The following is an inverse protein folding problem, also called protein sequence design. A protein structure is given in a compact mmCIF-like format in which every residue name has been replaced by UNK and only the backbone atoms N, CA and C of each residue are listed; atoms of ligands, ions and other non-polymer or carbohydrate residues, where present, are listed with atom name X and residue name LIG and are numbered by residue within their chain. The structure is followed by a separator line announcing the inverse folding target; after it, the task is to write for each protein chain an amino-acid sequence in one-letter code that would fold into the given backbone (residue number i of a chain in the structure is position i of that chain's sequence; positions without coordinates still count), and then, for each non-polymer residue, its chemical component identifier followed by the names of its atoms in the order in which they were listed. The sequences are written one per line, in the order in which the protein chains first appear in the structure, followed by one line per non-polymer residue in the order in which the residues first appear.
data_IF_547292496094
#
_entry.id   IF_547292496094
#
_cell.length_a   1.000
_cell.length_b   1.000
_cell.length_c   1.000
_cell.angle_alpha   90.00
_cell.angle_beta   90.00
_cell.angle_gamma   90.00
#
_symmetry.space_group_name_H-M   'P 1'
#
loop_
_entity.id
_entity.type
_entity.pdbx_description
1 polymer ?
#
# COMPACT_ATOMS: atom_id res chain seq x y z
N UNK A 1 -9.29 -0.23 -4.56
CA UNK A 1 -9.73 0.55 -3.51
C UNK A 1 -8.55 1.10 -2.54
N UNK A 2 -9.09 2.62 -2.86
CA UNK A 2 -7.51 3.27 -2.52
C UNK A 2 -8.33 4.23 -1.12
N UNK A 3 -7.43 4.44 0.11
CA UNK A 3 -8.10 5.21 1.15
C UNK A 3 -6.88 5.80 1.78
N UNK A 4 -7.52 7.19 1.17
CA UNK A 4 -6.36 8.58 2.05
C UNK A 4 -6.35 9.61 0.58
N UNK A 5 -6.90 10.93 1.34
CA UNK A 5 -6.42 11.44 -0.47
C UNK A 5 -5.17 12.54 0.00
N UNK A 6 -4.20 11.85 -0.45
CA UNK A 6 -2.73 12.64 0.01
C UNK A 6 -1.64 11.92 -1.62
N UNK A 7 -0.55 12.92 -1.24
CA UNK A 7 0.18 12.08 -2.58
C UNK A 7 0.79 10.47 -2.97
N UNK A 8 0.85 9.80 -1.52
CA UNK A 8 0.79 8.55 -1.69
C UNK A 8 -0.37 7.97 -2.24
N UNK A 9 -1.74 8.15 -2.10
CA UNK A 9 -2.86 7.32 -2.67
C UNK A 9 -2.78 7.91 -4.39
N UNK A 10 -2.12 9.24 -4.45
CA UNK A 10 -2.09 9.56 -5.87
C UNK A 10 -1.16 8.70 -6.63
N UNK A 11 0.04 8.49 -6.01
CA UNK A 11 1.33 7.80 -5.98
C UNK A 11 0.79 6.08 -6.49
N UNK A 12 -0.01 5.24 -5.31
CA UNK A 12 0.17 3.96 -5.46
C UNK A 12 -1.11 3.94 -6.88
N UNK A 13 -2.76 4.94 -6.79
CA UNK A 13 -3.26 4.90 -8.30
C UNK A 13 -2.33 4.79 -9.12
N UNK A 14 -1.33 5.41 -9.62
CA UNK A 14 -0.14 5.49 -10.60
C UNK A 14 0.61 4.42 -10.95
N UNK A 15 0.99 3.81 -9.86
CA UNK A 15 1.42 2.21 -9.75
C UNK A 15 0.39 1.57 -10.43
N UNK A 16 -0.38 1.18 -9.37
CA UNK A 16 -1.29 -0.23 -9.96
C UNK A 16 -1.87 -0.14 -11.26
N UNK A 17 -2.40 0.92 -11.60
CA UNK A 17 -2.41 1.03 -13.06
C UNK A 17 -2.10 1.00 -13.94
N UNK A 18 -0.46 1.64 -13.57
CA UNK A 18 0.94 0.92 -14.36
C UNK A 18 1.37 -0.84 -14.69
N UNK A 19 0.98 -1.40 -13.43
CA UNK A 19 1.28 -2.62 -13.12
C UNK A 19 -0.23 -3.52 -13.32
N UNK A 20 -1.09 -2.80 -13.72
CA UNK A 20 -2.41 -4.13 -14.17
C UNK A 20 -3.13 -2.75 -14.77
N UNK A 21 -3.32 -2.67 -16.45
CA UNK A 21 -3.58 -2.01 -17.32
C UNK A 21 -5.44 -2.87 -17.27
N UNK A 22 -5.62 -3.65 -16.50
CA UNK A 22 -7.02 -4.41 -16.94
C UNK A 22 -8.02 -3.72 -15.82
N UNK A 23 -7.39 -2.42 -14.84
CA UNK A 23 -8.31 -1.61 -13.93
C UNK A 23 -8.88 -0.66 -14.78
N UNK A 24 -9.93 -0.86 -14.31
CA UNK A 24 -11.22 0.20 -14.90
C UNK A 24 -12.31 1.47 -13.73
N UNK A 25 -12.17 0.87 -12.87
CA UNK A 25 -13.13 1.48 -11.53
C UNK A 25 -12.04 1.56 -10.40
N UNK A 26 -11.51 2.63 -9.54
CA UNK A 26 -10.89 3.07 -8.59
C UNK A 26 -11.86 3.66 -7.87
N UNK A 27 -12.49 3.16 -6.30
CA UNK A 27 -12.67 4.08 -5.37
C UNK A 27 -11.79 4.61 -4.63
N UNK A 28 -11.89 5.66 -3.97
CA UNK A 28 -11.01 6.80 -3.32
C UNK A 28 -11.73 6.95 -2.12
N UNK A 29 -11.62 6.50 -1.08
CA UNK A 29 -11.85 6.64 0.28
C UNK A 29 -11.48 8.27 1.13
N UNK A 30 -11.84 8.99 1.76
CA UNK A 30 -11.13 9.77 2.82
C UNK A 30 -12.02 10.55 4.08
N UNK A 31 -11.75 10.79 5.48
CA UNK A 31 -12.23 11.02 6.19
C UNK A 31 -13.29 12.26 5.66
N UNK A 32 -12.56 13.48 4.86
CA UNK A 32 -13.36 14.28 4.36
C UNK A 32 -13.55 14.69 3.39
N UNK A 33 -14.64 15.21 3.08
CA UNK A 33 -14.51 15.52 1.58
C UNK A 33 -13.37 16.61 1.03
N UNK A 34 -13.15 17.61 1.60
CA UNK A 34 -12.09 18.50 0.96
C UNK A 34 -10.82 18.19 0.59
N UNK A 35 -10.30 17.22 1.12
CA UNK A 35 -8.92 16.57 0.78
C UNK A 35 -9.71 15.65 -0.84
N UNK A 36 -10.62 15.43 -0.27
CA UNK A 36 -11.44 14.35 -1.42
C UNK A 36 -11.15 14.70 -2.79
N UNK A 37 -11.75 15.45 -2.65
CA UNK A 37 -12.37 16.21 -4.58
C UNK A 37 -11.03 16.57 -4.95
N UNK A 38 -10.18 17.31 -4.64
CA UNK A 38 -8.72 17.44 -5.35
C UNK A 38 -8.26 16.70 -5.92
N UNK A 39 -7.79 15.26 -5.48
CA UNK A 39 -7.79 14.15 -5.95
C UNK A 39 -8.29 13.42 -6.61
N UNK A 40 -9.22 13.00 -6.44
CA UNK A 40 -10.36 13.01 -7.87
C UNK A 40 -9.90 13.32 -8.88
N UNK A 41 -10.21 15.15 -9.26
CA UNK A 41 -10.11 15.43 -10.14
C UNK A 41 -8.38 15.43 -11.06
N UNK A 42 -7.27 15.03 -9.71
CA UNK A 42 -6.45 14.99 -10.60
C UNK A 42 -6.21 13.48 -10.89
N UNK A 43 -6.89 12.62 -10.47
CA UNK A 43 -6.69 11.20 -11.13
C UNK A 43 -7.55 10.68 -11.96
N UNK A 44 -8.20 11.81 -12.30
CA UNK A 44 -9.63 11.65 -13.56
C UNK A 44 -8.94 12.18 -14.39
N UNK A 45 -7.98 13.61 -14.66
CA UNK A 45 -6.96 13.88 -15.16
C UNK A 45 -6.09 12.96 -16.12
N UNK A 46 -5.51 12.51 -14.84
CA UNK A 46 -3.86 11.20 -15.28
C UNK A 46 -4.98 10.30 -16.03
N UNK A 47 -5.59 9.80 -15.72
CA UNK A 47 -6.37 8.11 -16.17
C UNK A 47 -7.68 8.46 -16.44
N UNK A 48 -7.50 8.98 -17.74
CA UNK A 48 -9.32 9.01 -18.39
C UNK A 48 -9.68 8.14 -18.40
N UNK A 49 -9.51 7.15 -18.92
CA UNK A 49 -10.19 5.90 -19.27
C UNK A 49 -10.58 4.95 -17.62
N UNK A 50 -10.06 5.49 -16.80
CA UNK A 50 -10.49 4.90 -15.45
C UNK A 50 -12.17 5.70 -14.82
N UNK A 51 -12.59 4.76 -14.21
CA UNK A 51 -14.07 5.56 -13.32
C UNK A 51 -13.51 5.84 -12.17
N UNK A 52 -13.62 6.61 -11.43
CA UNK A 52 -13.22 7.45 -10.05
C UNK A 52 -14.60 7.61 -9.43
N UNK A 53 -14.91 6.74 -8.22
CA UNK A 53 -15.75 7.22 -7.41
C UNK A 53 -15.07 7.64 -6.12
N UNK A 54 -15.56 8.70 -5.06
CA UNK A 54 -15.53 9.07 -3.98
C UNK A 54 -16.22 9.29 -2.83
N UNK A 55 -15.36 8.21 -2.02
CA UNK A 55 -16.08 7.83 -0.90
C UNK A 55 -15.75 8.33 0.04
N UNK A 56 -16.43 8.96 1.47
CA UNK A 56 -16.24 9.70 2.46
C UNK A 56 -16.81 9.43 3.50
N UNK A 57 -15.66 9.26 4.83
CA UNK A 57 -16.36 8.92 5.87
C UNK A 57 -16.90 7.56 6.25
N UNK A 58 -18.36 7.49 7.04
CA UNK A 58 -18.88 6.26 7.11
C UNK A 58 -19.93 6.07 5.65
N UNK A 59 -18.97 6.61 4.52
CA UNK A 59 -20.06 6.01 3.17
C UNK A 59 -20.69 4.77 3.72
N UNK A 60 -22.03 4.57 3.06
CA UNK A 60 -23.22 3.40 2.88
C UNK A 60 -22.26 2.22 2.25
N UNK A 61 -21.77 2.82 1.07
CA UNK A 61 -20.79 1.93 -0.21
C UNK A 61 -19.61 1.58 0.19
N UNK A 62 -18.96 1.73 1.74
CA UNK A 62 -17.69 1.55 1.90
C UNK A 62 -17.50 0.54 1.85
N UNK A 63 -18.92 -0.50 2.53
CA UNK A 63 -18.52 -1.79 2.66
C UNK A 63 -18.28 -2.75 1.17
N UNK A 64 -19.74 -2.67 0.23
CA UNK A 64 -19.27 -2.71 -0.90
C UNK A 64 -18.15 -2.59 -2.05
N UNK A 65 -17.36 -1.53 -1.74
CA UNK A 65 -16.84 -1.09 -2.62
C UNK A 65 -15.42 -2.05 -1.93
N UNK A 66 -14.98 -2.30 -0.90
CA UNK A 66 -14.25 -3.60 -0.22
C UNK A 66 -14.41 -4.58 -0.50
N UNK A 67 -15.35 -4.94 -0.67
CA UNK A 67 -15.77 -6.74 -0.62
C UNK A 67 -15.63 -6.49 -2.37
N UNK A 68 -15.63 -5.42 -3.51
CA UNK A 68 -15.48 -5.68 -4.47
C UNK A 68 -14.26 -5.00 -5.29
N UNK A 69 -13.19 -5.14 -3.91
CA UNK A 69 -12.04 -4.62 -4.46
C UNK A 69 -10.95 -5.60 -4.31
N UNK A 70 -10.10 -6.19 -5.67
CA UNK A 70 -9.20 -6.82 -6.03
C UNK A 70 -8.10 -6.65 -5.69
N UNK A 71 -7.73 -5.15 -5.38
CA UNK A 71 -5.97 -4.38 -4.80
C UNK A 71 -6.75 -3.31 -3.96
N UNK A 72 -6.53 -3.09 -2.55
CA UNK A 72 -6.44 -2.25 -1.65
C UNK A 72 -5.12 -1.36 -1.26
N UNK A 73 -5.42 -0.17 -1.49
CA UNK A 73 -4.26 0.57 -0.66
C UNK A 73 -4.15 1.59 0.24
N UNK A 74 -3.90 1.01 1.49
CA UNK A 74 -4.29 2.15 2.34
C UNK A 74 -3.10 3.04 2.76
N UNK A 75 -3.10 4.45 2.81
CA UNK A 75 -2.34 5.60 2.26
C UNK A 75 -2.88 6.94 3.37
N UNK A 76 -3.16 6.14 4.68
CA UNK A 76 -3.80 7.34 5.74
C UNK A 76 -2.90 7.25 7.18
N UNK A 77 -3.13 8.23 7.51
CA UNK A 77 -2.65 8.79 9.35
C UNK A 77 -3.72 7.92 10.03
N UNK A 78 -4.17 7.13 9.91
CA UNK A 78 -5.30 6.11 10.79
C UNK A 78 -4.40 5.81 12.27
N UNK A 79 -5.41 6.06 13.02
CA UNK A 79 -4.83 5.35 14.79
C UNK A 79 -5.85 4.48 14.80
N UNK A 80 -6.45 3.90 13.76
CA UNK A 80 -7.91 2.63 14.39
C UNK A 80 -8.07 2.34 12.78
N UNK A 81 -8.46 0.87 12.52
CA UNK A 81 -9.35 0.36 11.56
C UNK A 81 -9.91 1.18 10.34
N UNK A 82 -9.60 1.41 9.34
CA UNK A 82 -10.47 2.28 8.16
C UNK A 82 -11.96 1.48 8.00
N UNK A 83 -11.36 0.07 8.06
CA UNK A 83 -12.80 -1.22 7.39
C UNK A 83 -12.07 -2.57 8.18
N UNK A 84 -13.58 -2.87 8.03
CA UNK A 84 -13.70 -4.46 8.76
C UNK A 84 -12.61 -5.54 7.61
N UNK A 85 -11.73 -6.16 8.58
CA UNK A 85 -11.55 -7.06 7.63
C UNK A 85 -12.66 -8.05 7.39
N UNK A 86 -13.43 -8.19 7.61
CA UNK A 86 -14.46 -9.53 7.17
C UNK A 86 -14.69 -9.26 5.85
N UNK A 87 -14.50 -8.11 5.43
CA UNK A 87 -14.81 -7.19 4.10
C UNK A 87 -14.11 -7.98 2.71
N UNK A 88 -13.24 -8.11 3.37
CA UNK A 88 -11.69 -8.64 2.24
C UNK A 88 -12.60 -9.73 1.79
N UNK A 89 -12.54 -10.20 0.49
CA UNK A 89 -12.37 -11.43 -0.39
C UNK A 89 -11.34 -12.15 -0.58
N UNK A 90 -11.43 -13.52 -1.08
CA UNK A 90 -10.35 -14.44 -1.17
C UNK A 90 -9.38 -13.26 -2.55
N UNK A 91 -8.42 -13.26 -2.70
CA UNK A 91 -7.91 -13.03 -3.86
C UNK A 91 -6.98 -11.53 -3.96
N UNK A 92 -7.90 -11.13 -2.75
CA UNK A 92 -7.60 -9.75 -2.61
C UNK A 92 -5.91 -9.23 -2.16
N UNK A 93 -5.31 -8.49 -3.27
CA UNK A 93 -4.12 -7.90 -2.69
C UNK A 93 -4.04 -6.29 -2.40
N UNK A 94 -2.88 -6.26 -0.50
CA UNK A 94 -3.59 -5.25 0.10
C UNK A 94 -2.00 -4.61 0.16
N UNK A 95 -1.69 -3.46 0.09
CA UNK A 95 -0.51 -2.59 0.21
C UNK A 95 -0.88 -1.70 1.39
N UNK A 96 -0.31 -2.10 2.56
CA UNK A 96 -0.29 -1.10 3.54
C UNK A 96 1.00 -0.42 3.21
N UNK A 97 0.71 0.77 3.48
CA UNK A 97 2.05 2.05 3.88
C UNK A 97 1.73 3.13 4.51
N UNK A 98 0.18 3.45 4.95
CA UNK A 98 0.42 4.98 5.55
C UNK A 98 0.68 4.30 7.33
N UNK A 99 0.76 3.46 7.91
CA UNK A 99 0.73 3.21 9.11
C UNK A 99 2.59 2.71 10.00
N UNK A 100 3.32 3.77 9.84
CA UNK A 100 4.60 3.88 9.99
C UNK A 100 5.33 3.72 11.88
N UNK A 101 4.55 4.05 12.64
CA UNK A 101 4.57 4.09 13.69
C UNK A 101 3.49 3.04 14.97
N UNK A 102 3.94 2.86 15.97
CA UNK A 102 3.63 1.75 16.84
C UNK A 102 1.97 2.08 17.61
N UNK A 103 1.71 3.25 17.10
CA UNK A 103 0.44 3.55 17.71
C UNK A 103 -0.03 4.17 16.24
N UNK A 104 -0.16 4.21 14.99
CA UNK A 104 -0.71 3.76 13.86
C UNK A 104 -1.28 2.64 13.58
N UNK A 105 -2.50 2.67 12.95
CA UNK A 105 -3.70 1.51 12.68
C UNK A 105 -4.10 1.86 11.63
N UNK A 106 -3.93 1.03 10.67
CA UNK A 106 -4.73 1.06 9.28
C UNK A 106 -6.05 -0.16 9.18
N UNK A 107 -5.34 -1.12 9.55
CA UNK A 107 -6.06 -2.21 8.95
C UNK A 107 -6.27 -2.71 10.71
N UNK A 108 -7.50 -3.84 10.82
CA UNK A 108 -7.72 -4.41 11.94
C UNK A 108 -6.69 -5.75 11.94
N UNK A 109 -7.11 -6.25 13.23
CA UNK A 109 -6.36 -7.31 13.38
C UNK A 109 -6.87 -8.80 13.12
N UNK A 110 -7.69 -8.65 12.27
CA UNK A 110 -8.57 -9.43 11.42
C UNK A 110 -7.71 -9.68 9.84
N UNK A 111 -7.78 -8.34 9.36
CA UNK A 111 -6.84 -8.45 7.97
C UNK A 111 -5.20 -8.94 8.01
N UNK A 112 -4.78 -8.21 9.07
CA UNK A 112 -3.69 -8.95 9.72
C UNK A 112 -3.00 -10.70 9.03
N UNK A 113 -4.35 -10.90 9.75
CA UNK A 113 -4.14 -12.13 9.75
C UNK A 113 -4.48 -13.23 8.42
N UNK A 114 -5.49 -12.68 7.81
CA UNK A 114 -5.95 -12.98 6.39
C UNK A 114 -4.83 -13.91 5.79
N UNK A 115 -3.48 -13.01 5.39
CA UNK A 115 -2.49 -13.56 4.22
C UNK A 115 -1.51 -14.53 5.17
N UNK A 116 -1.07 -15.81 4.77
CA UNK A 116 -0.45 -17.02 4.52
C UNK A 116 1.23 -16.20 5.04
N UNK A 117 1.29 -15.31 4.30
CA UNK A 117 2.82 -14.35 4.58
C UNK A 117 2.66 -12.90 4.68
N UNK A 118 3.42 -12.02 5.46
CA UNK A 118 3.46 -10.83 5.05
C UNK A 118 4.23 -10.22 4.41
N UNK A 119 4.28 -9.78 3.10
CA UNK A 119 5.80 -9.06 2.39
C UNK A 119 6.01 -7.54 2.82
N UNK A 120 7.02 -7.67 3.41
CA UNK A 120 7.82 -6.46 3.95
C UNK A 120 8.94 -5.46 3.44
N UNK A 121 8.99 -4.27 3.34
CA UNK A 121 10.29 -3.73 2.60
C UNK A 121 11.24 -4.46 4.10
N UNK A 122 11.58 -3.96 4.75
CA UNK A 122 12.29 -4.76 5.49
C UNK A 122 12.11 -5.06 6.81
N UNK A 123 12.56 -6.51 7.02
CA UNK A 123 12.06 -6.71 8.19
C UNK A 123 12.03 -6.16 9.50
N UNK A 124 13.15 -5.72 9.69
CA UNK A 124 14.14 -4.87 10.93
C UNK A 124 13.03 -3.59 11.44
N UNK A 125 12.65 -2.98 10.32
CA UNK A 125 12.15 -1.44 10.22
C UNK A 125 10.52 -1.95 10.46
N UNK A 126 10.23 -2.77 10.07
CA UNK A 126 8.38 -3.28 10.56
C UNK A 126 8.55 -4.07 12.12
N UNK A 127 9.41 -4.10 12.33
CA UNK A 127 9.14 -4.96 13.94
C UNK A 127 9.35 -3.42 14.78
N UNK A 128 9.90 -2.26 14.49
CA UNK A 128 9.84 -1.39 15.14
C UNK A 128 8.70 -0.56 14.88
N UNK A 129 8.12 -0.19 13.63
CA UNK A 129 7.37 0.82 13.29
C UNK A 129 6.09 0.36 12.59
N UNK A 130 5.78 -0.60 12.25
CA UNK A 130 4.36 -1.43 11.83
C UNK A 130 3.72 -1.71 12.49
N UNK A 131 3.43 -0.36 13.78
CA UNK A 131 2.31 -0.93 14.86
C UNK A 131 1.22 -2.13 14.69
N UNK A 132 0.53 -2.19 13.64
CA UNK A 132 -0.73 -3.13 13.14
C UNK A 132 -0.18 -4.72 13.48
N UNK A 133 0.76 -4.71 12.74
CA UNK A 133 1.83 -5.83 12.69
C UNK A 133 3.02 -6.48 14.06
N UNK A 134 3.33 -5.60 14.85
CA UNK A 134 3.91 -5.26 15.83
C UNK A 134 3.00 -6.03 16.80
N UNK A 135 1.78 -5.30 16.73
CA UNK A 135 0.65 -5.59 17.77
C UNK A 135 0.49 -7.21 17.60
N UNK A 136 0.40 -7.60 16.47
CA UNK A 136 -0.25 -9.28 16.35
C UNK A 136 1.04 -9.94 16.67
N UNK A 137 1.89 -9.35 16.41
CA UNK A 137 3.29 -10.48 16.70
C UNK A 137 3.38 -10.50 18.58
N UNK A 138 3.06 -9.37 18.79
CA UNK A 138 3.25 -9.85 20.65
C UNK A 138 2.16 -10.11 21.01
N UNK A 139 0.93 -9.98 20.43
CA UNK A 139 -0.32 -11.49 20.85
C UNK A 139 0.25 -12.75 20.14
N UNK A 140 1.56 -13.31 20.28
CA UNK A 140 1.35 -14.27 19.61
C UNK A 140 0.67 -15.06 18.11
N UNK A 141 0.04 -13.96 17.40
CA UNK A 141 -0.61 -14.34 16.48
C UNK A 141 -0.11 -14.16 15.19
N UNK A 142 1.19 -13.70 15.34
CA UNK A 142 2.24 -13.88 14.26
C UNK A 142 3.86 -13.92 14.28
N UNK A 143 4.46 -14.57 13.73
CA UNK A 143 6.35 -14.44 13.83
C UNK A 143 6.73 -14.02 12.80
N UNK A 144 7.39 -12.55 13.01
CA UNK A 144 8.04 -12.03 12.10
C UNK A 144 9.08 -13.18 11.28
N UNK A 145 10.01 -14.14 11.96
CA UNK A 145 10.98 -15.16 11.62
C UNK A 145 10.38 -16.16 10.61
N UNK A 146 9.03 -16.12 11.14
CA UNK A 146 8.54 -17.78 10.26
C UNK A 146 7.34 -17.05 9.29
N UNK A 147 6.68 -15.82 9.47
CA UNK A 147 5.54 -15.26 8.37
C UNK A 147 6.14 -13.86 7.39
N UNK A 148 6.94 -13.13 7.85
CA UNK A 148 7.38 -12.02 7.05
C UNK A 148 8.24 -12.39 6.23
N UNK A 149 8.30 -11.74 4.85
CA UNK A 149 8.99 -12.23 3.71
C UNK A 149 9.49 -10.97 3.44
N UNK A 150 11.02 -11.02 3.10
CA UNK A 150 11.00 -9.44 2.49
C UNK A 150 10.84 -9.25 1.21
N UNK A 151 10.85 -8.12 0.58
CA UNK A 151 10.20 -8.10 -0.89
C UNK A 151 11.72 -8.17 -1.51
N UNK A 152 12.80 -7.61 -1.13
CA UNK A 152 13.92 -7.96 -1.91
C UNK A 152 14.69 -9.81 -2.10
N UNK A 153 14.01 -9.69 -0.98
CA UNK A 153 14.44 -11.59 -1.15
C UNK A 153 13.24 -12.41 -2.10
N UNK A 154 12.34 -11.69 -2.43
CA UNK A 154 11.08 -12.01 -3.52
C UNK A 154 12.13 -11.72 -4.84
N UNK A 155 12.29 -10.63 -5.35
CA UNK A 155 13.01 -10.20 -6.84
C UNK A 155 14.06 -10.63 -6.95
N UNK A 156 15.14 -11.40 -5.70
CA UNK A 156 16.28 -12.07 -5.79
C UNK A 156 16.18 -13.77 -5.90
N UNK A 157 14.67 -14.16 -5.54
CA UNK A 157 14.42 -15.61 -5.76
C UNK A 157 13.00 -15.95 -5.98
N UNK A 158 12.84 -15.32 -6.85
CA UNK A 158 11.00 -15.39 -7.39
C UNK A 158 10.85 -16.37 -6.96
N UNK A 159 10.94 -18.03 -6.95
CA UNK A 159 10.38 -18.77 -6.21
C UNK A 159 9.54 -18.91 -5.17
N UNK A 160 9.92 -18.44 -4.23
CA UNK A 160 9.42 -17.73 -3.41
C UNK A 160 8.22 -17.22 -3.09
N UNK A 161 7.94 -16.49 -4.80
CA UNK A 161 6.55 -16.02 -4.41
C UNK A 161 5.49 -16.90 -3.99
N UNK A 162 5.71 -17.96 -4.40
CA UNK A 162 4.65 -19.36 -4.03
C UNK A 162 4.66 -19.49 -2.88
N UNK A 163 5.17 -19.00 -1.64
CA UNK A 163 5.30 -19.03 -0.39
C UNK A 163 4.06 -18.42 0.08
N UNK A 164 3.98 -17.18 -0.55
CA UNK A 164 3.43 -15.96 -0.51
C UNK A 164 1.86 -16.25 -0.75
N UNK A 165 2.00 -16.13 -2.28
CA UNK A 165 0.97 -16.62 -3.03
C UNK A 165 0.93 -17.99 -4.02
N UNK A 166 -0.36 -19.04 -3.17
CA UNK A 166 0.21 -20.77 -3.38
C UNK A 166 -0.75 -20.58 -4.71
N UNK A 167 -2.51 -19.89 -4.41
CA UNK A 167 -3.48 -19.90 -4.44
C UNK A 167 -3.99 -18.79 -5.51
N UNK A 168 -4.60 -18.19 -6.71
CA UNK A 168 -5.20 -16.90 -6.91
C UNK A 168 -5.92 -16.26 -5.72
N UNK A 169 -7.12 -17.67 -5.12
CA UNK A 169 -8.15 -17.13 -3.75
C UNK A 169 -6.93 -16.36 -2.17
N UNK A 170 -5.49 -16.89 -2.95
CA UNK A 170 -4.74 -16.57 -1.36
C UNK A 170 -4.64 -14.83 -1.31
N UNK A 171 -5.32 -14.27 -0.17
CA UNK A 171 -5.07 -12.49 0.05
C UNK A 171 -3.58 -12.71 0.52
N UNK A 172 -3.49 -11.22 -0.15
CA UNK A 172 -1.90 -11.31 0.01
C UNK A 172 -1.41 -9.75 0.45
N UNK A 173 -0.65 -9.02 1.09
CA UNK A 173 -0.39 -7.74 2.26
C UNK A 173 0.96 -7.71 1.94
N UNK A 174 1.23 -6.84 1.22
CA UNK A 174 2.52 -5.76 1.52
C UNK A 174 2.27 -4.90 2.38
N UNK A 175 3.70 -4.87 3.54
CA UNK A 175 3.66 -3.96 4.34
C UNK A 175 4.98 -3.02 3.76
N UNK A 176 4.67 -1.84 4.10
CA UNK A 176 5.90 -0.63 4.19
C UNK A 176 6.04 0.35 4.91
N UNK A 177 7.12 0.88 5.67
CA UNK A 177 7.39 1.77 6.30
C UNK A 177 8.48 2.58 5.58
N UNK A 178 8.88 2.00 4.88
CA UNK A 178 10.11 3.14 4.14
C UNK A 178 11.41 2.09 4.10
N UNK A 179 11.98 2.28 3.62
CA UNK A 179 13.93 2.11 3.51
C UNK A 179 14.79 3.29 2.80
N UNK A 180 15.37 3.69 3.45
CA UNK A 180 16.18 4.79 3.04
C UNK A 180 17.05 4.16 1.89
N UNK A 181 17.43 3.20 1.76
CA UNK A 181 17.94 2.20 0.34
C UNK A 181 17.30 2.50 -0.36
N UNK A 182 15.48 2.77 -0.59
CA UNK A 182 14.83 2.88 -2.04
C UNK A 182 15.18 4.54 -2.00
N UNK A 183 15.42 5.23 -1.11
CA UNK A 183 15.19 7.01 -1.97
C UNK A 183 16.50 6.99 -1.94
N UNK A 184 18.02 6.39 -2.12
CA UNK A 184 19.14 6.80 -2.18
C UNK A 184 18.86 6.04 -4.38
N UNK A 185 18.68 4.89 -4.14
CA UNK A 185 18.21 4.48 -5.24
C UNK A 185 17.73 5.42 -6.36
N UNK A 186 16.62 5.44 -5.98
CA UNK A 186 16.02 6.75 -6.95
C UNK A 186 16.77 8.07 -7.01
N UNK A 187 17.31 8.63 -6.21
CA UNK A 187 17.99 9.45 -6.29
C UNK A 187 19.00 9.59 -7.04
N UNK A 188 19.76 8.63 -6.93
CA UNK A 188 21.09 8.19 -8.18
C UNK A 188 20.24 8.50 -9.30
N UNK A 189 19.75 7.38 -10.07
CA UNK A 189 18.82 7.21 -10.70
C UNK A 189 18.46 8.78 -11.54
N UNK A 190 17.90 9.78 -10.44
CA UNK A 190 17.46 10.50 -11.50
C UNK A 190 18.82 11.52 -11.50
N UNK A 191 19.44 11.93 -10.90
CA UNK A 191 21.04 12.41 -10.91
C UNK A 191 21.55 11.88 -12.14
N UNK A 192 22.18 10.51 -12.29
CA UNK A 192 22.37 10.29 -13.92
C UNK A 192 21.59 10.39 -14.68
N UNK A 193 19.89 10.58 -14.83
CA UNK A 193 19.05 11.28 -15.74
C UNK A 193 19.66 12.75 -16.02
N UNK A 194 19.55 13.56 -15.12
CA UNK A 194 19.70 15.11 -15.20
C UNK A 194 21.01 14.91 -15.90
N UNK A 195 22.07 14.23 -15.42
CA UNK A 195 24.01 14.61 -15.84
C UNK A 195 23.18 14.22 -17.70
N UNK A 196 23.02 13.27 -17.76
CA UNK A 196 22.68 12.46 -19.48
C UNK A 196 21.75 13.56 -20.21
N UNK A 197 20.83 14.94 -20.03
CA UNK A 197 19.82 15.39 -20.31
C UNK A 197 19.80 17.24 -19.94
N UNK A 198 21.52 16.82 -18.93
CA UNK A 198 21.77 18.70 -19.16
C UNK A 198 20.83 19.31 -18.14
N UNK A 199 20.29 19.06 -17.23
CA UNK A 199 19.88 19.17 -16.33
C UNK A 199 20.19 20.09 -15.20
N UNK A 200 19.89 20.63 -14.44
CA UNK A 200 20.59 21.07 -13.22
C UNK A 200 21.56 22.15 -12.85
N UNK A 201 22.52 22.14 -11.77
CA UNK A 201 22.84 23.22 -11.48
C UNK A 201 24.27 22.26 -10.93
N UNK A 202 25.54 22.46 -11.10
CA UNK A 202 26.44 22.24 -10.37
C UNK A 202 26.91 23.27 -8.96
N UNK A 203 27.37 23.12 -8.69
CA UNK A 203 27.30 24.00 -7.11
C UNK A 203 28.87 23.36 -6.36
N UNK A 204 29.70 24.56 -6.83
CA UNK A 204 31.07 24.12 -6.39
C UNK A 204 30.89 24.45 -4.54
N UNK A 205 31.82 23.88 -3.72
CA UNK A 205 31.53 23.84 -2.25
C UNK A 205 33.41 24.17 -1.91
#
# INVERSE_FOLDING_TARGET
MVFGAGAQSIAHVDLVVAVRPSIRQVHVWNRSKERLEPVLNLLREKHPSIIFTGLVGQDSSLEDAVRNAHVICTCTNSYVPIFDGHWVQPGTHINSVGSYTLDMEEIDQTTVGLPRKIVVDSRDACKIEAGEHVRAVNEGRRSPDTDWVEVGALVKQPELIKQVREKEEDITIFKSVGVSAQDVAIAEMIVRRAEKDNIGQIVEN
#
